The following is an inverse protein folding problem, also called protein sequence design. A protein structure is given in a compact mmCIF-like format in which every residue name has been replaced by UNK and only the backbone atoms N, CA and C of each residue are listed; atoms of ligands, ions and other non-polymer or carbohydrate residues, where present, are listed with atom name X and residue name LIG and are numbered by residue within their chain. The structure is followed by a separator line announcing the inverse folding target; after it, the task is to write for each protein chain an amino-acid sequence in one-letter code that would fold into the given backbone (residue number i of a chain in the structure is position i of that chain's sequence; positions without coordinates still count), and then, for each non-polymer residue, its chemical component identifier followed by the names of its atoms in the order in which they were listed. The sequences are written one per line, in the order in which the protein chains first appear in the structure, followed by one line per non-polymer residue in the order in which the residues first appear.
data_IF_689038894315
#
_entry.id   IF_689038894315
#
_cell.length_a   1.000
_cell.length_b   1.000
_cell.length_c   1.000
_cell.angle_alpha   90.00
_cell.angle_beta   90.00
_cell.angle_gamma   90.00
#
_symmetry.space_group_name_H-M   'P 1'
#
loop_
_entity.id
_entity.type
_entity.pdbx_description
1 polymer ?
#
# COMPACT_ATOMS: atom_id res chain seq x y z
N UNK A 1 10.03 16.49 -0.23
CA UNK A 1 8.75 15.79 -0.23
C UNK A 1 7.91 14.93 0.44
N UNK A 2 6.71 14.31 1.52
CA UNK A 2 6.99 13.94 1.90
C UNK A 2 5.46 13.19 1.35
N UNK A 3 5.17 12.77 0.40
CA UNK A 3 4.58 11.85 -0.56
C UNK A 3 3.91 10.68 0.53
N UNK A 4 2.55 11.27 1.63
CA UNK A 4 1.71 10.47 1.98
C UNK A 4 0.79 9.94 1.13
N UNK A 5 0.72 8.36 0.99
CA UNK A 5 0.43 7.33 -0.15
C UNK A 5 -1.26 6.85 1.09
N UNK A 6 -2.48 6.84 0.45
CA UNK A 6 -3.36 5.87 0.79
C UNK A 6 -3.31 4.64 0.50
N UNK A 7 -3.91 3.84 1.56
CA UNK A 7 -3.86 2.55 1.46
C UNK A 7 -3.91 2.12 -0.09
N UNK A 8 -5.26 2.61 -0.92
CA UNK A 8 -5.70 2.30 -2.10
C UNK A 8 -4.66 2.72 -3.44
N UNK A 9 -3.64 4.11 -2.70
CA UNK A 9 -2.46 3.69 -3.80
C UNK A 9 -1.21 2.94 -3.43
N UNK A 10 -1.01 2.73 -2.26
CA UNK A 10 -0.54 1.92 -2.07
C UNK A 10 -1.03 0.21 -2.64
N UNK A 11 -2.25 -0.46 -2.60
CA UNK A 11 -2.45 -1.64 -2.98
C UNK A 11 -2.18 -1.66 -4.58
N UNK A 12 -2.68 -0.15 -5.07
CA UNK A 12 -2.86 -0.22 -6.68
C UNK A 12 -1.25 -0.15 -7.15
N UNK A 13 -0.24 0.16 -6.45
CA UNK A 13 0.80 -0.28 -6.67
C UNK A 13 1.66 -1.50 -6.45
N UNK A 14 1.08 -1.90 -5.96
CA UNK A 14 1.26 -3.44 -5.21
C UNK A 14 0.26 -5.01 -6.73
N UNK A 15 -0.40 -3.93 -7.19
CA UNK A 15 -1.54 -4.26 -8.46
C UNK A 15 -2.49 -5.33 -7.21
N UNK A 16 -2.53 -4.95 -5.96
CA UNK A 16 -3.46 -6.13 -5.18
C UNK A 16 -4.41 -4.86 -4.70
N UNK A 17 -5.70 -5.88 -4.36
CA UNK A 17 -6.91 -4.95 -3.94
C UNK A 17 -6.44 -4.46 -2.32
N UNK A 18 -7.37 -3.51 -1.95
CA UNK A 18 -7.42 -2.85 -0.72
C UNK A 18 -7.46 -3.59 0.72
N UNK A 19 -8.33 -4.76 0.17
CA UNK A 19 -8.59 -5.80 1.04
C UNK A 19 -7.53 -7.05 1.72
N UNK A 20 -7.18 -7.33 0.37
CA UNK A 20 -5.60 -7.58 0.86
C UNK A 20 -4.59 -7.22 1.40
N UNK A 21 -4.65 -6.16 0.67
CA UNK A 21 -3.57 -5.22 1.80
C UNK A 21 -3.83 -5.16 2.91
N UNK A 22 -5.33 -4.72 3.64
CA UNK A 22 -5.52 -5.17 4.47
C UNK A 22 -5.79 -6.24 5.15
N UNK A 23 -5.91 -7.40 5.18
CA UNK A 23 -5.34 -8.63 5.46
C UNK A 23 -3.75 -8.49 5.80
N UNK A 24 -3.14 -7.98 5.07
CA UNK A 24 -1.56 -8.25 5.18
C UNK A 24 -1.18 -7.31 6.33
N UNK A 25 -1.56 -5.86 6.45
CA UNK A 25 -1.63 -4.97 7.47
C UNK A 25 -1.83 -5.75 9.09
N UNK A 26 -3.07 -6.34 9.18
CA UNK A 26 -3.50 -7.54 10.07
C UNK A 26 -3.01 -8.23 10.41
N UNK A 27 -2.66 -9.03 9.51
CA UNK A 27 -1.31 -10.27 9.69
C UNK A 27 0.35 -9.87 10.41
N UNK A 28 0.35 -8.56 10.01
CA UNK A 28 1.51 -7.82 10.35
C UNK A 28 1.40 -6.61 11.81
N UNK A 29 0.21 -7.11 11.72
CA UNK A 29 -0.16 -6.09 13.13
C UNK A 29 -0.08 -4.99 12.94
N UNK A 30 0.51 -4.06 12.02
CA UNK A 30 1.19 -3.00 11.56
C UNK A 30 -0.02 -1.56 12.12
N UNK A 31 -0.12 -0.68 12.80
CA UNK A 31 -1.62 0.02 13.86
C UNK A 31 -1.50 1.08 12.95
N UNK A 32 -2.02 0.92 11.41
CA UNK A 32 -2.59 1.67 10.40
C UNK A 32 -3.81 1.99 11.20
N UNK A 33 -4.24 2.95 11.97
CA UNK A 33 -5.37 3.31 11.99
C UNK A 33 -5.68 4.52 11.12
N UNK A 34 -5.44 4.88 10.17
CA UNK A 34 -5.86 5.86 9.37
C UNK A 34 -5.69 5.79 7.44
N UNK A 35 -7.08 6.36 7.15
CA UNK A 35 -7.31 6.05 5.91
C UNK A 35 -5.67 6.32 4.73
N UNK A 36 -4.85 7.37 5.56
CA UNK A 36 -3.51 7.72 5.31
C UNK A 36 -2.38 7.00 5.82
N UNK A 37 -1.22 6.50 4.89
CA UNK A 37 0.02 5.90 5.34
C UNK A 37 1.32 6.58 5.49
N UNK A 38 1.65 6.78 6.66
CA UNK A 38 2.69 8.12 7.03
C UNK A 38 4.08 7.54 5.65
N UNK A 39 4.99 8.15 5.36
CA UNK A 39 5.66 7.71 4.62
C UNK A 39 6.91 6.89 5.40
N UNK A 40 7.02 6.39 6.55
CA UNK A 40 7.42 5.95 7.79
C UNK A 40 6.51 4.23 7.40
N UNK A 41 5.54 4.55 7.57
CA UNK A 41 5.02 2.72 7.60
C UNK A 41 4.90 2.41 6.34
N UNK A 42 4.96 3.16 5.35
CA UNK A 42 5.38 3.00 3.44
C UNK A 42 6.18 2.63 3.38
N UNK A 43 7.40 3.03 4.05
CA UNK A 43 8.54 2.26 3.81
C UNK A 43 8.93 0.86 4.77
N UNK A 44 7.95 0.88 5.50
CA UNK A 44 8.46 -0.34 6.28
C UNK A 44 6.99 -1.52 5.59
N UNK A 45 6.11 -1.23 4.73
CA UNK A 45 4.94 -2.31 3.78
C UNK A 45 6.15 -2.53 2.89
N UNK A 46 7.11 -1.57 1.99
CA UNK A 46 8.12 -1.80 0.88
C UNK A 46 9.19 -2.77 1.41
N UNK A 47 9.26 -2.79 2.81
CA UNK A 47 10.79 -3.50 3.12
C UNK A 47 10.00 -4.93 3.33
N UNK A 48 9.03 -4.91 3.72
CA UNK A 48 8.05 -6.48 4.25
C UNK A 48 7.58 -7.01 3.06
N UNK A 49 7.14 -6.14 2.40
CA UNK A 49 6.25 -6.91 1.19
C UNK A 49 6.66 -6.93 -0.09
N UNK A 50 7.73 -6.49 -0.09
CA UNK A 50 8.91 -5.75 -1.23
C UNK A 50 8.66 -4.71 -1.73
N UNK A 51 9.18 -4.40 -3.09
CA UNK A 51 9.14 -2.84 -3.79
C UNK A 51 7.94 -3.44 -4.19
N UNK A 52 7.59 -2.31 -4.59
CA UNK A 52 5.77 -2.37 -5.74
C UNK A 52 6.23 -2.19 -7.17
N UNK A 53 6.78 -2.91 -7.92
CA UNK A 53 7.51 -3.45 -9.27
C UNK A 53 6.62 -2.27 -10.06
N UNK A 54 6.47 -1.52 -10.05
CA UNK A 54 5.91 -0.07 -10.43
C UNK A 54 6.02 -0.45 -12.34
N UNK A 55 5.21 -1.27 -12.60
CA UNK A 55 5.14 -1.83 -13.87
C UNK A 55 3.87 -2.60 -14.25
N UNK A 56 3.47 -1.24 -15.02
CA UNK A 56 2.09 -0.95 -15.91
C UNK A 56 0.99 -2.41 -14.92
N UNK A 57 -0.32 -1.60 -15.20
CA UNK A 57 -1.29 -2.24 -15.76
C UNK A 57 -2.83 -1.41 -15.47
N UNK A 58 -3.81 -1.09 -15.92
CA UNK A 58 -4.84 -1.44 -16.60
C UNK A 58 -6.07 -1.66 -15.58
N UNK A 59 -6.28 -0.24 -14.33
CA UNK A 59 -7.84 -0.43 -14.09
C UNK A 59 -8.21 1.16 -13.50
N UNK A 60 -7.73 2.27 -14.73
CA UNK A 60 -8.36 3.20 -14.71
C UNK A 60 -9.59 3.71 -15.66
N UNK A 61 -10.39 2.66 -15.87
CA UNK A 61 -11.46 2.92 -16.58
C UNK A 61 -12.81 2.10 -16.82
N UNK A 62 -13.69 2.36 -16.23
CA UNK A 62 -14.83 1.49 -15.54
C UNK A 62 -15.88 1.98 -14.68
#
# INVERSE_FOLDING_TARGET
MSNVKTREQIASEFGISRKTLYNWLKDEKLPIKGRLVSPKEQKVIYDKFGKPNKGRNKWADG
#
